data_IF_375497462978
#
_entry.id   IF_375497462978
#
_cell.length_a   1.000
_cell.length_b   1.000
_cell.length_c   1.000
_cell.angle_alpha   90.00
_cell.angle_beta   90.00
_cell.angle_gamma   90.00
#
_symmetry.space_group_name_H-M   'P 1'
#
loop_
_entity.id
_entity.type
_entity.pdbx_description
1 polymer ?
#
# COMPACT_ATOMS: atom_id res chain seq x y z
N UNK A 1 14.36 -55.82 17.97
CA UNK A 1 13.37 -54.87 18.20
C UNK A 1 14.10 -53.61 17.60
N UNK A 2 13.68 -53.04 16.47
CA UNK A 2 14.53 -51.59 16.23
C UNK A 2 13.09 -50.79 16.36
N UNK A 3 13.60 -50.15 17.54
CA UNK A 3 12.46 -48.78 17.30
C UNK A 3 12.87 -48.01 18.91
N UNK A 4 12.78 -46.91 19.04
CA UNK A 4 12.92 -46.03 20.36
C UNK A 4 12.18 -46.76 21.47
N UNK A 5 12.72 -46.91 22.22
CA UNK A 5 11.78 -46.93 23.99
C UNK A 5 10.50 -46.07 23.97
N UNK A 6 9.83 -46.74 24.71
CA UNK A 6 8.84 -45.68 24.86
C UNK A 6 9.23 -44.48 25.99
N UNK A 7 10.05 -44.76 26.78
CA UNK A 7 10.99 -43.57 27.74
C UNK A 7 11.53 -43.39 27.03
N UNK A 8 12.75 -43.17 25.83
CA UNK A 8 13.01 -42.31 25.09
C UNK A 8 11.89 -41.74 23.86
N UNK A 9 10.74 -41.46 23.66
CA UNK A 9 10.00 -41.29 23.01
C UNK A 9 8.95 -40.13 23.99
N UNK A 10 9.03 -40.61 25.40
CA UNK A 10 8.44 -39.49 26.25
C UNK A 10 9.68 -38.29 26.26
N UNK A 11 10.81 -38.74 27.02
CA UNK A 11 11.48 -37.68 26.97
C UNK A 11 12.35 -37.13 25.37
N UNK A 12 11.91 -37.28 24.21
CA UNK A 12 12.26 -36.63 23.38
C UNK A 12 10.92 -35.52 23.14
N UNK A 13 10.14 -36.18 23.36
CA UNK A 13 8.37 -35.49 23.39
C UNK A 13 8.74 -34.04 24.35
N UNK A 14 8.95 -34.66 25.98
CA UNK A 14 8.92 -33.54 26.83
C UNK A 14 9.95 -32.43 26.17
N UNK A 15 11.08 -32.67 25.50
CA UNK A 15 12.03 -31.40 25.67
C UNK A 15 11.93 -30.86 24.20
N UNK A 16 10.62 -31.29 23.13
CA UNK A 16 10.65 -31.06 22.00
C UNK A 16 9.29 -30.08 21.91
N UNK A 17 8.05 -30.45 22.88
CA UNK A 17 7.07 -29.54 23.01
C UNK A 17 7.11 -28.13 23.50
N UNK A 18 6.29 -27.11 23.28
CA UNK A 18 5.84 -25.94 23.58
C UNK A 18 6.37 -26.09 24.82
N UNK A 19 6.45 -24.32 25.88
CA UNK A 19 7.05 -24.73 27.12
C UNK A 19 5.14 -24.92 27.67
N UNK A 20 4.38 -24.48 27.23
CA UNK A 20 2.53 -24.59 27.79
C UNK A 20 2.16 -26.19 27.54
N UNK A 21 2.85 -27.19 26.79
CA UNK A 21 2.13 -28.01 27.18
C UNK A 21 3.35 -29.47 27.88
N UNK A 22 4.62 -28.40 28.07
CA UNK A 22 5.73 -29.08 29.03
C UNK A 22 5.06 -28.68 30.40
N UNK A 23 4.63 -27.62 30.75
CA UNK A 23 3.69 -27.01 32.27
C UNK A 23 2.20 -27.71 32.35
N UNK A 24 1.84 -27.79 31.64
CA UNK A 24 0.52 -29.05 31.07
C UNK A 24 0.78 -30.40 31.63
N UNK A 25 1.72 -30.68 31.16
CA UNK A 25 2.13 -32.34 31.45
C UNK A 25 2.72 -32.82 32.51
N UNK A 26 3.97 -31.68 33.06
CA UNK A 26 4.41 -31.46 34.85
C UNK A 26 2.79 -30.95 35.59
N UNK A 27 1.98 -30.40 35.17
CA UNK A 27 0.78 -30.26 36.13
C UNK A 27 0.36 -31.39 36.19
N UNK A 28 -0.25 -31.92 35.46
CA UNK A 28 -1.22 -33.01 34.82
C UNK A 28 -0.17 -34.40 36.21
N UNK A 29 0.92 -34.46 35.89
CA UNK A 29 1.67 -35.24 36.74
C UNK A 29 2.24 -35.27 38.24
N UNK A 30 1.89 -34.13 38.85
CA UNK A 30 1.61 -33.61 40.49
C UNK A 30 3.25 -33.15 40.24
N UNK A 31 3.55 -31.77 39.22
CA UNK A 31 4.81 -30.88 38.94
C UNK A 31 6.20 -32.07 38.34
N UNK A 32 5.90 -33.09 38.10
CA UNK A 32 7.34 -34.11 37.47
C UNK A 32 6.72 -34.62 36.39
N UNK A 33 6.88 -34.44 35.21
CA UNK A 33 5.97 -35.76 34.17
C UNK A 33 7.32 -36.51 33.95
N UNK A 34 8.77 -36.23 34.05
CA UNK A 34 10.00 -37.58 34.03
C UNK A 34 9.74 -38.10 35.28
N UNK A 35 9.19 -38.36 36.10
CA UNK A 35 9.19 -39.33 37.34
C UNK A 35 8.25 -40.06 37.11
N UNK A 36 7.24 -39.88 36.19
CA UNK A 36 6.03 -40.95 36.47
C UNK A 36 6.34 -41.79 35.35
N UNK A 37 5.58 -43.26 35.68
CA UNK A 37 5.92 -44.64 35.10
C UNK A 37 5.67 -44.59 33.47
N UNK A 38 6.16 -45.23 32.47
CA UNK A 38 6.28 -45.22 31.35
C UNK A 38 4.95 -45.20 30.54
N UNK A 39 3.97 -46.12 31.53
CA UNK A 39 2.84 -46.53 30.80
C UNK A 39 1.52 -45.14 31.10
N UNK A 40 2.13 -44.88 32.65
CA UNK A 40 1.12 -43.67 33.03
C UNK A 40 1.23 -42.63 32.02
N UNK A 41 2.96 -41.78 31.88
CA UNK A 41 3.00 -41.01 31.36
C UNK A 41 2.45 -41.22 29.74
N UNK A 42 2.13 -42.01 28.88
CA UNK A 42 1.64 -42.39 27.59
C UNK A 42 0.44 -41.98 27.88
N UNK A 43 -0.36 -42.55 28.86
CA UNK A 43 -1.77 -42.13 28.84
C UNK A 43 -1.86 -40.81 28.89
N UNK A 44 -1.18 -40.51 30.09
CA UNK A 44 -1.31 -38.86 30.52
C UNK A 44 -1.29 -38.21 28.98
N UNK A 45 -0.29 -38.32 28.54
CA UNK A 45 0.22 -37.63 26.76
C UNK A 45 -1.04 -37.73 26.04
N UNK A 46 -1.37 -39.26 25.97
CA UNK A 46 -2.92 -39.94 24.83
C UNK A 46 -4.10 -38.95 25.24
N UNK A 47 -4.39 -38.44 26.80
CA UNK A 47 -5.44 -38.43 27.27
C UNK A 47 -5.39 -36.33 27.26
N UNK A 48 -4.25 -35.77 27.22
CA UNK A 48 -4.20 -34.39 26.78
C UNK A 48 -4.29 -34.53 25.44
N UNK A 49 -3.62 -35.18 24.52
CA UNK A 49 -3.88 -34.99 23.23
C UNK A 49 -5.71 -35.43 22.19
N UNK A 50 -5.71 -35.77 23.17
CA UNK A 50 -7.69 -36.27 22.65
C UNK A 50 -8.05 -35.41 23.42
N UNK A 51 -7.96 -34.40 24.59
CA UNK A 51 -9.00 -33.65 25.32
C UNK A 51 -8.79 -31.67 24.70
N UNK A 52 -7.61 -32.03 24.45
CA UNK A 52 -7.53 -30.66 24.04
C UNK A 52 -7.74 -30.43 22.36
N UNK A 53 -9.31 -31.06 21.72
CA UNK A 53 -9.79 -30.57 21.16
C UNK A 53 -10.04 -29.44 20.28
N UNK A 54 -9.61 -28.25 21.11
CA UNK A 54 -9.65 -26.92 20.55
C UNK A 54 -8.66 -26.25 20.59
N UNK A 55 -7.79 -26.50 19.98
CA UNK A 55 -6.41 -25.96 19.28
C UNK A 55 -6.83 -24.59 18.20
N UNK A 56 -7.86 -23.66 19.21
CA UNK A 56 -7.96 -22.31 18.02
C UNK A 56 -7.23 -21.85 18.87
N UNK A 57 -6.13 -21.64 20.14
CA UNK A 57 -5.69 -20.35 20.63
C UNK A 57 -4.12 -19.82 19.62
N UNK A 58 -4.60 -19.53 18.76
CA UNK A 58 -3.92 -18.43 18.08
C UNK A 58 -2.13 -18.96 18.07
N UNK A 59 -1.33 -19.69 17.90
CA UNK A 59 0.02 -19.62 17.24
C UNK A 59 -0.06 -17.84 17.44
N UNK A 60 0.28 -16.94 17.81
CA UNK A 60 0.67 -15.69 17.89
C UNK A 60 1.66 -16.08 17.14
N UNK A 61 2.18 -16.17 15.75
CA UNK A 61 3.02 -16.12 14.28
C UNK A 61 3.38 -14.86 14.14
N UNK A 62 2.69 -14.01 15.03
CA UNK A 62 3.51 -12.73 15.87
C UNK A 62 4.64 -13.12 16.89
N UNK A 63 5.77 -12.71 15.87
CA UNK A 63 6.13 -12.06 15.64
C UNK A 63 7.72 -12.75 15.40
N UNK A 64 7.92 -13.25 14.30
CA UNK A 64 8.83 -14.14 12.96
C UNK A 64 9.35 -12.84 11.99
N UNK A 65 8.52 -11.70 11.58
CA UNK A 65 8.22 -11.36 10.70
C UNK A 65 9.40 -9.86 11.64
N UNK A 66 10.60 -10.71 11.66
CA UNK A 66 11.31 -9.73 12.72
C UNK A 66 11.13 -7.98 12.65
N UNK A 67 11.46 -7.47 13.46
CA UNK A 67 11.44 -5.79 13.81
C UNK A 67 12.49 -6.00 12.82
N UNK A 68 13.38 -6.07 12.36
CA UNK A 68 14.08 -5.57 11.23
C UNK A 68 13.31 -5.15 10.00
N UNK A 69 12.36 -6.24 9.14
CA UNK A 69 11.35 -6.30 8.38
C UNK A 69 10.39 -5.24 8.71
N UNK A 70 10.00 -4.81 9.81
CA UNK A 70 8.79 -4.13 10.13
C UNK A 70 9.65 -2.70 10.10
N UNK A 71 10.97 -2.49 10.67
CA UNK A 71 11.25 -1.40 10.46
C UNK A 71 11.88 -0.96 8.87
N UNK A 72 12.16 -1.93 8.08
CA UNK A 72 12.43 -1.93 6.75
C UNK A 72 10.77 -1.38 5.73
N UNK A 73 10.32 -1.68 6.55
CA UNK A 73 8.37 -1.29 5.88
C UNK A 73 8.32 0.17 6.21
N UNK A 74 8.59 0.40 7.12
CA UNK A 74 8.60 2.00 8.05
C UNK A 74 9.24 2.61 7.09
N UNK A 75 10.89 2.38 6.70
CA UNK A 75 11.32 3.06 6.22
C UNK A 75 11.14 2.95 4.80
N UNK A 76 10.08 2.26 4.06
CA UNK A 76 9.86 2.28 3.12
C UNK A 76 8.57 3.00 2.80
N UNK A 77 8.04 3.46 3.61
CA UNK A 77 6.97 4.04 3.50
C UNK A 77 7.05 5.46 3.70
N UNK A 78 7.79 6.08 4.92
CA UNK A 78 8.49 7.02 4.86
C UNK A 78 9.19 7.71 3.74
N UNK A 79 10.12 7.24 3.10
CA UNK A 79 10.39 7.28 1.71
C UNK A 79 9.95 7.50 0.37
N UNK A 80 8.13 7.12 0.63
CA UNK A 80 7.65 7.08 -0.74
C UNK A 80 6.38 8.05 -0.28
N UNK A 81 6.46 8.75 1.31
CA UNK A 81 5.65 9.84 1.31
C UNK A 81 6.81 10.86 1.09
N UNK A 82 7.75 10.99 1.47
CA UNK A 82 8.80 11.61 1.02
C UNK A 82 9.09 12.05 -0.63
N UNK A 83 8.76 10.97 -1.48
CA UNK A 83 8.38 11.28 -2.82
C UNK A 83 7.13 11.82 -3.02
N UNK A 84 6.08 11.32 -2.86
CA UNK A 84 4.77 12.55 -2.81
C UNK A 84 4.56 13.61 -2.34
N UNK A 85 5.61 14.07 -1.99
CA UNK A 85 5.62 15.12 -0.97
C UNK A 85 6.61 16.05 -2.06
N UNK A 86 7.48 15.69 -2.31
CA UNK A 86 8.14 16.57 -4.10
C UNK A 86 7.23 16.39 -4.87
N UNK A 87 6.55 15.58 -5.57
CA UNK A 87 5.69 15.34 -6.33
C UNK A 87 4.81 16.46 -6.48
N UNK A 88 4.23 16.77 -5.03
CA UNK A 88 2.82 17.41 -4.98
C UNK A 88 3.40 18.63 -4.68
N UNK A 89 4.38 19.06 -4.75
CA UNK A 89 5.15 20.66 -4.34
C UNK A 89 6.08 20.61 -5.84
N UNK A 90 6.68 19.46 -6.36
CA UNK A 90 7.03 20.02 -7.68
C UNK A 90 5.63 20.39 -8.68
N UNK A 91 4.98 19.71 -8.38
CA UNK A 91 3.62 20.17 -9.77
C UNK A 91 3.12 21.40 -9.44
N UNK A 92 3.08 22.07 -7.96
CA UNK A 92 2.93 23.35 -7.89
C UNK A 92 3.51 25.02 -8.51
N UNK A 93 4.19 24.38 -9.19
CA UNK A 93 5.25 25.61 -10.12
C UNK A 93 4.85 26.13 -11.95
N UNK A 94 3.95 24.92 -12.26
CA UNK A 94 3.66 24.63 -13.34
C UNK A 94 2.38 24.42 -13.92
N UNK A 95 1.46 25.26 -13.52
CA UNK A 95 0.28 25.28 -14.15
C UNK A 95 -0.15 26.96 -14.17
N UNK A 96 -0.16 27.07 -15.32
CA UNK A 96 -0.62 28.53 -15.80
C UNK A 96 -1.95 27.98 -15.73
N UNK A 97 -3.03 28.16 -14.57
CA UNK A 97 -4.43 28.43 -14.65
C UNK A 97 -4.62 29.56 -15.97
N UNK A 98 -4.79 29.73 -17.37
CA UNK A 98 -5.10 30.98 -17.76
C UNK A 98 -7.13 30.68 -17.51
N UNK A 99 -7.31 31.33 -16.61
CA UNK A 99 -8.42 32.04 -16.28
C UNK A 99 -8.58 33.07 -17.22
N UNK A 100 -9.14 32.58 -18.44
CA UNK A 100 -10.35 33.43 -19.44
C UNK A 100 -11.50 33.91 -18.58
N UNK A 101 -11.52 34.95 -17.70
CA UNK A 101 -12.87 35.71 -17.12
C UNK A 101 -11.92 36.72 -16.31
N UNK A 102 -11.15 37.57 -16.86
CA UNK A 102 -10.58 39.00 -17.12
C UNK A 102 -11.47 39.65 -17.80
N UNK A 103 -13.00 40.01 -16.99
CA UNK A 103 -13.69 41.32 -17.53
C UNK A 103 -12.66 42.41 -17.55
N UNK A 104 -12.50 42.91 -18.10
CA UNK A 104 -11.98 44.55 -17.95
C UNK A 104 -12.67 45.05 -19.26
N UNK A 105 -13.81 45.88 -18.71
CA UNK A 105 -14.29 46.87 -19.10
C UNK A 105 -13.15 48.18 -19.88
N UNK A 106 -13.89 48.39 -21.08
CA UNK A 106 -13.53 49.84 -21.86
C UNK A 106 -12.16 50.49 -21.40
N UNK A 107 -11.20 50.55 -21.88
CA UNK A 107 -10.57 52.21 -22.54
C UNK A 107 -11.22 52.67 -23.92
N UNK A 108 -11.87 53.13 -24.79
CA UNK A 108 -11.80 53.55 -26.21
C UNK A 108 -10.74 54.76 -26.22
N UNK A 109 -9.47 54.31 -26.80
CA UNK A 109 -9.25 55.07 -27.85
C UNK A 109 -9.12 54.71 -29.25
N UNK A 110 -10.00 54.95 -30.23
CA UNK A 110 -9.61 54.94 -31.55
C UNK A 110 -8.77 55.66 -32.26
N UNK A 111 -7.49 54.52 -32.46
CA UNK A 111 -6.17 55.11 -33.23
C UNK A 111 -6.32 54.13 -34.81
N UNK A 112 -6.61 54.91 -35.56
CA UNK A 112 -6.79 53.97 -37.10
C UNK A 112 -5.78 54.33 -37.12
N UNK A 113 -4.74 53.89 -38.36
CA UNK A 113 -3.79 53.67 -39.85
C UNK A 113 -2.51 52.86 -38.52
N UNK A 114 -2.11 52.15 -39.72
CA UNK A 114 -1.90 52.19 -41.37
C UNK A 114 -1.17 51.28 -42.18
N UNK A 115 -2.41 50.21 -42.99
CA UNK A 115 -1.90 48.86 -43.33
C UNK A 115 -1.08 49.75 -44.81
N UNK A 116 0.11 49.52 -44.58
CA UNK A 116 1.14 50.08 -46.06
C UNK A 116 1.43 49.03 -46.86
N UNK A 117 -0.12 48.21 -47.78
CA UNK A 117 0.26 47.39 -48.69
C UNK A 117 0.76 47.80 -49.97
N UNK A 118 2.59 48.13 -50.48
CA UNK A 118 3.26 48.34 -51.00
C UNK A 118 3.02 46.94 -52.34
N UNK A 119 2.10 47.74 -53.16
CA UNK A 119 2.41 47.84 -54.66
C UNK A 119 2.81 46.39 -55.74
N UNK A 120 2.07 46.40 -56.89
CA UNK A 120 3.00 46.62 -57.88
C UNK A 120 1.30 45.94 -58.67
N UNK A 121 0.29 46.16 -59.23
CA UNK A 121 0.52 46.60 -61.15
C UNK A 121 -0.99 47.45 -61.21
N UNK A 122 -0.56 48.16 -61.89
CA UNK A 122 -1.82 49.48 -62.93
C UNK A 122 -3.13 48.63 -62.46
N UNK A 123 -3.77 50.11 -62.23
CA UNK A 123 -4.53 50.75 -63.03
C UNK A 123 -5.36 50.76 -63.31
N UNK A 124 -6.15 51.46 -63.69
CA UNK A 124 -7.02 51.71 -65.05
C UNK A 124 -8.97 51.24 -64.65
N UNK A 125 -9.35 51.73 -64.28
CA UNK A 125 -10.76 51.57 -64.21
C UNK A 125 -11.35 51.46 -65.65
N UNK A 126 -12.35 50.55 -65.62
CA UNK A 126 -13.01 50.49 -66.69
C UNK A 126 -14.54 49.50 -66.54
N UNK A 127 -15.35 50.16 -66.81
CA UNK A 127 -16.49 49.21 -67.18
C UNK A 127 -17.70 48.65 -66.05
N UNK A 128 -19.04 49.76 -66.13
CA UNK A 128 -20.34 48.89 -66.07
C UNK A 128 -20.78 48.85 -64.17
N UNK A 129 -21.50 50.13 -63.86
CA UNK A 129 -23.01 49.86 -63.87
C UNK A 129 -23.52 49.05 -62.36
N UNK A 130 -23.21 50.04 -61.52
CA UNK A 130 -24.75 50.32 -61.18
C UNK A 130 -26.16 48.97 -60.94
N UNK A 131 -26.59 48.87 -59.52
CA UNK A 131 -27.90 49.62 -58.84
C UNK A 131 -27.41 49.49 -57.59
N UNK A 132 -28.37 50.35 -56.87
CA UNK A 132 -28.28 50.47 -55.30
C UNK A 132 -29.67 49.52 -55.08
N UNK A 133 -29.43 48.91 -53.78
CA UNK A 133 -30.39 48.34 -52.89
C UNK A 133 -31.38 47.38 -52.77
N UNK A 134 -30.72 46.48 -51.74
CA UNK A 134 -32.00 45.82 -50.65
C UNK A 134 -33.01 45.45 -51.05
N UNK A 135 -33.82 44.31 -50.83
CA UNK A 135 -33.47 43.29 -49.45
C UNK A 135 -33.21 41.91 -50.90
N UNK A 136 -32.74 40.85 -50.38
CA UNK A 136 -32.75 39.69 -48.92
C UNK A 136 -31.60 39.23 -48.58
#
# INVERSE_FOLDING_TARGET
>A
HHGFSKENLLSTLYRGVLPRYRMLLDTASNGYFMGQDVEDGLLLVENIATSDGNYNEKYDRSDRGSSVQEEKHKKEIKMLNDKLDKLLTGQQKHVHFVCEDDVVEEEEETQVEEVNYINNLGGYQKGFINYKNNPN
#
